data_IF_174157895498
#
_entry.id   IF_174157895498
#
_cell.length_a   1.000
_cell.length_b   1.000
_cell.length_c   1.000
_cell.angle_alpha   90.00
_cell.angle_beta   90.00
_cell.angle_gamma   90.00
#
_symmetry.space_group_name_H-M   'P 1'
#
loop_
_entity.id
_entity.type
_entity.pdbx_description
1 polymer ?
#
# COMPACT_ATOMS: atom_id res chain seq x y z
N UNK A 1 -5.02 24.98 9.76
CA UNK A 1 -5.00 24.08 10.89
C UNK A 1 -5.42 24.86 12.50
N UNK A 2 -6.89 25.41 12.66
CA UNK A 2 -7.14 26.20 13.37
C UNK A 2 -7.34 24.98 14.95
N UNK A 3 -6.62 25.69 15.86
CA UNK A 3 -6.21 24.81 17.42
C UNK A 3 -6.65 25.46 18.16
N UNK A 4 -8.16 25.67 18.91
CA UNK A 4 -8.47 26.20 19.40
C UNK A 4 -7.96 26.75 20.76
N UNK A 5 -7.24 25.66 21.53
CA UNK A 5 -6.78 25.57 23.44
C UNK A 5 -5.14 25.35 22.75
N UNK A 6 -5.17 25.62 24.23
CA UNK A 6 -3.51 25.59 24.50
C UNK A 6 -3.33 23.93 24.26
N UNK A 7 -4.75 23.35 25.45
CA UNK A 7 -4.92 22.03 25.21
C UNK A 7 -4.90 21.24 23.87
N UNK A 8 -5.53 21.56 22.87
CA UNK A 8 -5.76 21.03 21.89
C UNK A 8 -4.14 21.30 20.76
N UNK A 9 -3.62 22.11 21.53
CA UNK A 9 -2.17 22.73 20.69
C UNK A 9 -1.20 21.72 21.39
N UNK A 10 -1.02 21.40 22.09
CA UNK A 10 -0.25 20.15 23.08
C UNK A 10 -0.15 18.92 23.24
N UNK A 11 -2.16 18.68 22.80
CA UNK A 11 -2.38 17.27 22.30
C UNK A 11 -1.71 16.98 21.08
N UNK A 12 -1.96 17.87 20.01
CA UNK A 12 -1.84 17.64 18.59
C UNK A 12 -0.16 17.95 18.79
N UNK A 13 1.16 18.57 19.26
CA UNK A 13 2.23 18.12 19.47
C UNK A 13 2.80 16.78 19.92
N UNK A 14 1.75 16.05 20.98
CA UNK A 14 2.24 15.20 21.61
C UNK A 14 1.97 13.54 20.89
N UNK A 15 0.66 14.02 19.67
CA UNK A 15 0.72 12.80 18.81
C UNK A 15 1.01 13.06 17.23
N UNK A 16 1.85 14.16 16.79
CA UNK A 16 2.59 14.41 15.59
C UNK A 16 4.00 13.11 15.51
N UNK A 17 3.86 12.71 14.44
CA UNK A 17 4.82 12.10 13.92
C UNK A 17 5.00 12.20 12.73
N UNK A 18 6.51 12.34 12.19
CA UNK A 18 6.81 12.05 11.04
C UNK A 18 7.43 10.88 10.44
N UNK A 19 6.47 10.49 9.37
CA UNK A 19 6.49 9.14 9.03
C UNK A 19 6.98 9.22 7.31
N UNK A 20 8.16 8.24 7.18
CA UNK A 20 8.25 8.26 5.73
C UNK A 20 7.65 6.85 5.23
N UNK A 21 7.24 6.96 4.00
CA UNK A 21 6.43 6.23 3.24
C UNK A 21 7.06 5.95 1.95
N UNK A 22 7.86 4.71 1.57
CA UNK A 22 8.55 4.27 0.63
C UNK A 22 7.99 2.81 -0.15
N UNK A 23 7.90 2.90 -1.47
CA UNK A 23 7.64 2.75 -2.74
C UNK A 23 8.23 0.89 -2.56
N UNK A 24 7.68 -0.06 -2.31
CA UNK A 24 8.03 -1.34 -2.44
C UNK A 24 8.56 -2.25 -3.61
N UNK A 25 7.84 -1.48 -4.34
CA UNK A 25 8.18 -1.30 -6.07
C UNK A 25 9.16 -1.00 -7.04
N UNK A 26 9.72 -0.26 -5.84
CA UNK A 26 10.65 0.73 -6.75
C UNK A 26 11.98 0.72 -5.92
N UNK A 27 12.96 -0.22 -6.42
CA UNK A 27 14.41 -0.38 -5.76
C UNK A 27 14.77 0.82 -5.45
N UNK A 28 15.46 0.38 -4.10
CA UNK A 28 16.10 1.94 -3.62
C UNK A 28 15.03 3.15 -3.33
N UNK A 29 14.11 3.45 -3.30
CA UNK A 29 12.70 4.03 -3.53
C UNK A 29 13.61 5.06 -2.38
N UNK A 30 13.95 6.58 -2.41
CA UNK A 30 13.21 7.02 -1.15
C UNK A 30 12.67 7.25 0.09
N UNK A 31 11.72 7.45 -1.08
CA UNK A 31 10.15 7.28 -0.40
C UNK A 31 9.94 9.14 -0.01
N UNK A 32 8.89 9.31 0.67
CA UNK A 32 8.74 10.71 1.05
C UNK A 32 8.34 10.78 2.16
N UNK A 33 8.68 11.69 3.06
CA UNK A 33 8.35 12.04 4.68
C UNK A 33 7.10 13.01 4.50
N UNK A 34 5.98 12.37 5.79
CA UNK A 34 5.03 13.19 6.08
C UNK A 34 4.76 13.07 7.05
N UNK A 35 4.26 14.40 7.62
CA UNK A 35 3.76 14.84 9.19
C UNK A 35 2.38 14.51 9.29
N UNK A 36 1.92 13.33 10.12
CA UNK A 36 0.91 12.23 10.80
C UNK A 36 0.26 12.69 12.08
N UNK A 37 -0.79 12.41 12.33
CA UNK A 37 -1.20 12.52 14.06
C UNK A 37 -1.11 10.56 14.01
N UNK A 38 -0.23 10.21 15.31
CA UNK A 38 -0.20 9.09 15.78
C UNK A 38 -2.05 8.32 16.15
N UNK A 39 -2.35 9.08 16.19
CA UNK A 39 -3.98 8.70 16.46
C UNK A 39 -4.76 8.64 15.16
N UNK A 40 -4.59 8.46 14.54
CA UNK A 40 -4.77 8.57 13.11
C UNK A 40 -5.49 6.75 12.42
N UNK A 41 -6.32 6.61 12.01
CA UNK A 41 -7.05 5.42 11.72
C UNK A 41 -6.63 5.09 10.27
N UNK A 42 -6.75 4.00 9.66
CA UNK A 42 -6.22 3.12 8.51
C UNK A 42 -6.50 4.14 6.98
N UNK A 43 -7.99 4.30 7.60
CA UNK A 43 -8.96 4.96 6.37
C UNK A 43 -8.16 6.78 6.51
N UNK A 44 -8.14 7.21 7.20
CA UNK A 44 -7.38 8.48 7.54
C UNK A 44 -6.38 8.67 6.86
N UNK A 45 -5.60 7.97 7.37
CA UNK A 45 -3.99 7.96 6.83
C UNK A 45 -4.17 6.93 5.66
N UNK A 46 -4.84 6.49 4.79
CA UNK A 46 -4.62 6.30 3.23
C UNK A 46 -5.12 7.67 2.76
N UNK A 47 -6.12 8.13 3.16
CA UNK A 47 -6.60 9.51 2.20
C UNK A 47 -5.58 10.33 2.30
N UNK A 48 -4.82 10.48 3.32
CA UNK A 48 -3.67 11.78 3.52
C UNK A 48 -2.25 11.28 2.02
N UNK A 49 -1.86 10.18 2.64
CA UNK A 49 -1.46 9.15 2.14
C UNK A 49 -1.47 9.25 0.16
N UNK A 50 -2.62 9.36 -0.22
CA UNK A 50 -3.51 9.40 -1.42
C UNK A 50 -3.30 10.62 -1.56
N UNK A 51 -3.54 12.08 -1.16
CA UNK A 51 -3.53 12.85 -1.19
C UNK A 51 -2.13 13.66 -1.90
N UNK A 52 -1.15 12.92 -1.16
CA UNK A 52 0.26 13.17 -1.31
C UNK A 52 0.36 12.38 -2.54
N UNK A 53 0.67 11.40 -2.97
CA UNK A 53 0.19 10.87 -4.44
C UNK A 53 -0.38 11.18 -5.26
N UNK A 54 -1.36 11.92 -5.52
CA UNK A 54 -2.82 12.02 -6.39
C UNK A 54 -3.10 10.52 -6.82
N UNK A 55 -3.21 9.79 -6.02
CA UNK A 55 -3.54 8.46 -5.53
C UNK A 55 -4.83 8.50 -5.05
N UNK A 56 -6.14 7.52 -5.59
CA UNK A 56 -7.47 7.18 -5.16
C UNK A 56 -6.99 6.37 -3.83
N UNK A 57 -7.40 6.42 -2.55
CA UNK A 57 -6.58 5.81 -1.53
C UNK A 57 -6.81 4.37 -1.23
N UNK A 58 -7.74 4.04 -1.81
CA UNK A 58 -8.49 2.41 -2.10
C UNK A 58 -7.51 1.85 -2.96
N UNK A 59 -7.18 2.29 -3.78
CA UNK A 59 -5.55 1.48 -4.89
C UNK A 59 -4.16 1.61 -3.63
N UNK A 60 -4.43 1.88 -2.89
CA UNK A 60 -2.93 1.59 -1.95
C UNK A 60 -3.13 0.81 -1.00
N UNK A 61 -2.32 0.07 -1.19
CA UNK A 61 -1.69 -1.31 0.07
C UNK A 61 0.03 -0.97 0.62
N UNK A 62 -0.98 -0.64 2.42
CA UNK A 62 0.51 -0.80 2.95
C UNK A 62 1.25 -1.78 3.44
N UNK A 63 2.36 -2.40 4.04
CA UNK A 63 2.76 -3.33 4.37
C UNK A 63 3.35 -2.59 6.16
N UNK A 64 3.25 -3.80 7.25
CA UNK A 64 3.51 -3.81 8.42
C UNK A 64 5.08 -3.89 7.96
N UNK A 65 5.89 -2.77 8.95
CA UNK A 65 7.15 -3.05 9.10
C UNK A 65 7.93 -4.55 9.85
N UNK A 66 9.04 -5.29 9.65
CA UNK A 66 9.38 -5.96 10.20
C UNK A 66 10.46 -5.77 11.08
N UNK A 67 10.59 -6.20 12.15
CA UNK A 67 11.41 -5.79 13.19
C UNK A 67 12.94 -6.79 12.78
N UNK A 68 13.59 -5.11 13.17
CA UNK A 68 15.24 -5.67 12.81
C UNK A 68 15.48 -5.50 11.27
N UNK A 69 14.48 -5.58 10.36
CA UNK A 69 14.81 -5.37 8.81
C UNK A 69 14.13 -4.16 7.92
N UNK A 70 15.00 -3.46 7.18
CA UNK A 70 14.59 -2.60 6.66
C UNK A 70 13.57 -2.54 5.02
N UNK A 71 12.28 -3.77 5.40
CA UNK A 71 11.80 -4.41 4.38
C UNK A 71 10.02 -4.55 4.78
N UNK A 72 9.65 -4.41 3.46
CA UNK A 72 7.99 -4.72 3.77
C UNK A 72 7.63 -6.22 4.46
N UNK A 73 6.90 -5.92 5.38
CA UNK A 73 6.61 -6.98 6.47
C UNK A 73 5.33 -7.31 5.48
N UNK A 74 4.12 -8.33 6.08
CA UNK A 74 2.80 -8.66 5.83
C UNK A 74 1.98 -7.22 5.36
N UNK A 75 1.38 -7.97 4.18
CA UNK A 75 -0.02 -6.41 4.14
C UNK A 75 -1.13 -6.34 5.04
N UNK A 76 -1.04 -4.95 4.94
CA UNK A 76 -2.66 -4.27 6.15
C UNK A 76 -3.37 -5.02 4.82
N UNK A 77 -4.57 -5.05 5.70
CA UNK A 77 -5.68 -5.57 5.49
C UNK A 77 -6.61 -4.35 5.99
N UNK A 78 -7.25 -3.77 4.46
CA UNK A 78 -8.05 -2.80 4.68
C UNK A 78 -9.41 -2.19 5.55
N UNK A 79 -9.79 -3.67 6.60
CA UNK A 79 -10.50 -3.32 7.42
C UNK A 79 -9.17 -3.62 9.04
N UNK A 80 -8.17 -3.11 8.63
CA UNK A 80 -7.31 -2.86 9.81
C UNK A 80 -8.34 -1.85 11.09
N UNK A 81 -8.49 -2.18 12.06
CA UNK A 81 -8.97 -1.09 13.31
C UNK A 81 -7.87 -0.28 13.53
N UNK A 82 -6.79 -0.74 13.74
CA UNK A 82 -5.90 -0.06 14.61
C UNK A 82 -5.73 1.29 14.36
N UNK A 83 -4.47 2.19 14.81
CA UNK A 83 -4.13 3.31 14.18
C UNK A 83 -2.54 3.34 14.10
N UNK A 84 -2.00 4.65 13.72
CA UNK A 84 -0.86 4.31 13.00
C UNK A 84 -0.21 4.46 14.41
N UNK A 85 0.42 4.55 15.56
CA UNK A 85 0.80 4.37 16.65
C UNK A 85 0.96 2.86 16.46
N UNK A 86 0.14 2.29 16.74
CA UNK A 86 0.34 0.42 16.54
C UNK A 86 1.20 -0.01 15.42
N UNK A 87 1.10 0.07 14.23
CA UNK A 87 2.01 0.43 13.35
C UNK A 87 3.55 1.02 13.41
N UNK A 88 3.64 1.61 14.03
CA UNK A 88 5.16 2.22 14.03
C UNK A 88 6.01 1.60 15.25
N UNK A 89 4.87 0.72 16.52
CA UNK A 89 5.40 0.03 17.48
C UNK A 89 6.88 -0.94 16.66
N UNK A 90 6.32 -1.40 15.40
CA UNK A 90 7.42 -2.26 15.34
C UNK A 90 9.16 -1.19 14.38
N UNK A 91 8.71 0.07 13.99
CA UNK A 91 10.06 0.70 14.07
C UNK A 91 11.00 0.78 14.98
N UNK A 92 11.90 0.78 15.37
CA UNK A 92 13.04 0.71 15.92
C UNK A 92 13.34 2.19 16.51
N UNK A 93 13.03 2.63 18.05
CA UNK A 93 13.15 3.76 19.00
C UNK A 93 14.07 4.91 18.34
N UNK A 94 15.02 4.93 18.04
CA UNK A 94 16.28 5.27 17.14
C UNK A 94 16.31 5.40 15.88
N UNK A 95 15.59 4.80 14.74
CA UNK A 95 15.21 5.30 13.60
C UNK A 95 14.32 6.09 12.97
N UNK A 96 14.31 6.25 12.07
CA UNK A 96 12.97 7.01 11.56
C UNK A 96 11.99 6.50 10.92
N UNK A 97 10.57 6.35 11.73
CA UNK A 97 9.51 5.97 11.43
C UNK A 97 9.15 5.83 9.96
N UNK A 98 8.49 4.28 9.23
CA UNK A 98 8.83 4.14 8.06
C UNK A 98 7.50 3.37 7.70
N UNK A 99 6.80 3.32 6.97
CA UNK A 99 5.99 2.31 6.26
C UNK A 99 6.27 1.99 5.11
N UNK A 100 5.61 1.01 4.41
CA UNK A 100 5.92 0.58 3.32
C UNK A 100 4.65 0.47 2.31
N UNK A 101 4.89 1.31 1.34
CA UNK A 101 3.06 0.54 -0.07
C UNK A 101 3.22 0.55 -0.75
N UNK A 102 2.32 -0.10 -2.04
CA UNK A 102 2.38 -0.25 -3.48
C UNK A 102 1.09 0.37 -3.71
N UNK A 103 0.87 0.55 -5.11
CA UNK A 103 0.05 1.42 -5.27
C UNK A 103 -0.61 -0.03 -6.07
N UNK A 104 -1.80 -0.26 -6.51
CA UNK A 104 -2.71 -1.33 -7.01
C UNK A 104 -3.51 -0.53 -8.45
N UNK A 105 -3.53 -2.09 -9.26
CA UNK A 105 -4.93 -1.93 -10.10
C UNK A 105 -6.18 -2.01 -10.01
N UNK A 106 -6.77 -2.73 -8.82
CA UNK A 106 -7.59 -2.97 -8.10
C UNK A 106 -7.66 -2.06 -6.91
N UNK A 107 -9.00 -2.38 -6.08
CA UNK A 107 -9.35 -1.61 -5.44
C UNK A 107 -8.57 -2.76 -4.08
N UNK A 108 -8.42 -2.06 -2.81
CA UNK A 108 -7.41 -2.95 -1.59
C UNK A 108 -8.84 -3.98 -1.17
N UNK A 109 -9.71 -3.15 -1.03
CA UNK A 109 -10.92 -4.03 0.03
C UNK A 109 -11.41 -5.15 -0.89
N UNK A 110 -11.27 -5.35 -2.61
CA UNK A 110 -11.03 -6.72 -3.14
C UNK A 110 -10.40 -7.76 -2.84
N UNK A 111 -9.15 -7.31 -2.83
CA UNK A 111 -7.69 -7.85 -2.01
C UNK A 111 -8.28 -9.02 -1.07
N UNK A 112 -8.97 -8.93 -0.28
CA UNK A 112 -9.74 -10.33 0.52
C UNK A 112 -9.87 -11.45 0.08
N UNK A 113 -10.62 -11.25 -1.20
CA UNK A 113 -11.19 -12.08 -1.77
C UNK A 113 -10.59 -12.81 -2.89
N UNK A 114 -9.45 -11.80 -3.28
CA UNK A 114 -8.30 -12.39 -4.60
C UNK A 114 -7.13 -12.44 -4.12
N UNK A 115 -6.54 -13.11 -5.22
CA UNK A 115 -4.93 -13.18 -4.77
C UNK A 115 -4.17 -12.64 -6.05
N UNK A 116 -3.03 -12.06 -5.47
CA UNK A 116 -2.23 -11.65 -6.43
C UNK A 116 -1.66 -11.98 -7.46
N UNK A 117 -1.72 -12.69 -8.77
CA UNK A 117 -0.72 -13.62 -9.45
C UNK A 117 0.31 -12.83 -10.84
N UNK A 118 1.55 -13.08 -10.69
CA UNK A 118 2.47 -13.14 -11.28
C UNK A 118 2.30 -13.73 -12.20
N UNK A 119 2.84 -13.45 -13.73
CA UNK A 119 2.61 -14.17 -14.34
C UNK A 119 3.73 -13.42 -15.66
N UNK A 120 4.32 -13.91 -16.74
CA UNK A 120 4.79 -13.19 -17.95
C UNK A 120 3.66 -13.87 -19.15
N UNK A 121 3.17 -12.76 -19.72
CA UNK A 121 2.54 -12.87 -21.18
C UNK A 121 3.63 -12.82 -22.18
N UNK A 122 3.54 -13.87 -23.12
CA UNK A 122 4.05 -14.09 -24.08
C UNK A 122 3.03 -13.47 -25.70
N UNK A 123 3.39 -12.80 -26.21
CA UNK A 123 2.83 -11.72 -27.31
C UNK A 123 2.94 -12.64 -28.30
N UNK A 124 1.89 -12.51 -29.54
CA UNK A 124 1.92 -13.54 -30.77
C UNK A 124 2.77 -13.60 -31.52
N UNK A 125 4.31 -13.14 -31.52
CA UNK A 125 5.40 -12.98 -32.34
C UNK A 125 6.47 -13.28 -31.37
N UNK A 126 6.13 -13.91 -30.24
CA UNK A 126 7.04 -14.64 -29.23
C UNK A 126 8.69 -13.42 -29.06
N UNK A 127 8.10 -12.14 -29.06
CA UNK A 127 9.21 -11.07 -29.43
C UNK A 127 8.86 -9.96 -28.05
N UNK A 128 7.51 -10.03 -27.47
CA UNK A 128 7.40 -9.62 -26.00
C UNK A 128 6.96 -9.99 -25.11
N UNK A 129 7.59 -9.85 -23.91
CA UNK A 129 7.44 -10.63 -22.83
C UNK A 129 6.81 -9.51 -21.51
N UNK A 130 5.68 -9.46 -21.65
CA UNK A 130 4.90 -8.51 -20.23
C UNK A 130 4.68 -8.87 -19.59
N UNK A 131 5.45 -8.27 -18.24
CA UNK A 131 5.08 -9.35 -17.01
C UNK A 131 3.44 -8.38 -16.59
N UNK A 132 2.72 -9.56 -16.07
CA UNK A 132 1.46 -9.15 -16.16
C UNK A 132 1.04 -9.62 -14.45
N UNK A 133 0.63 -8.61 -13.68
CA UNK A 133 -0.32 -9.02 -12.29
C UNK A 133 -1.63 -9.44 -12.50
N UNK A 134 -2.35 -10.42 -12.07
CA UNK A 134 -3.35 -10.19 -11.92
C UNK A 134 -4.23 -10.68 -10.60
N UNK A 135 -5.98 -10.76 -10.91
CA UNK A 135 -6.49 -10.61 -9.37
C UNK A 135 -7.55 -11.92 -9.47
N UNK A 136 -7.28 -13.13 -9.31
CA UNK A 136 -8.03 -14.30 -9.68
C UNK A 136 -8.75 -14.53 -7.98
N UNK A 137 -9.77 -14.88 -7.87
CA UNK A 137 -10.26 -15.18 -7.12
C UNK A 137 -9.28 -16.57 -6.09
N UNK A 138 -9.63 -16.53 -4.61
CA UNK A 138 -8.92 -17.17 -3.83
C UNK A 138 -8.87 -18.49 -4.14
N UNK A 139 -10.10 -18.99 -4.73
CA UNK A 139 -10.83 -20.30 -4.79
C UNK A 139 -10.89 -20.85 -6.51
N UNK A 140 -10.49 -19.63 -7.17
CA UNK A 140 -10.67 -19.87 -8.76
C UNK A 140 -10.18 -21.00 -9.31
N UNK A 141 -10.56 -20.64 -10.71
CA UNK A 141 -9.70 -21.82 -11.43
C UNK A 141 -8.80 -21.52 -12.39
N UNK A 142 -7.77 -21.95 -12.89
CA UNK A 142 -7.04 -21.64 -14.29
C UNK A 142 -7.69 -20.59 -15.09
N UNK A 143 -8.97 -20.90 -15.60
CA UNK A 143 -9.70 -20.04 -16.66
C UNK A 143 -10.04 -18.82 -15.98
N UNK A 144 -10.20 -18.75 -15.03
CA UNK A 144 -10.70 -17.17 -14.42
C UNK A 144 -9.02 -16.31 -14.82
N UNK A 145 -7.93 -17.22 -14.55
CA UNK A 145 -6.70 -16.58 -14.73
C UNK A 145 -6.62 -15.96 -15.87
N UNK A 146 -7.10 -16.74 -16.92
CA UNK A 146 -6.88 -16.49 -18.71
C UNK A 146 -7.75 -15.69 -18.76
N UNK A 147 -8.97 -15.64 -18.26
CA UNK A 147 -10.01 -14.24 -17.99
C UNK A 147 -9.52 -13.14 -18.17
N UNK A 148 -9.03 -13.24 -16.83
CA UNK A 148 -8.37 -11.79 -16.17
C UNK A 148 -7.16 -11.19 -17.53
N UNK A 149 -6.44 -12.22 -18.13
CA UNK A 149 -5.29 -11.69 -18.78
C UNK A 149 -5.59 -11.50 -19.96
N UNK A 150 -6.98 -11.86 -20.37
CA UNK A 150 -7.55 -10.95 -21.90
C UNK A 150 -8.35 -9.99 -22.25
N UNK A 151 -8.38 -9.94 -20.44
CA UNK A 151 -8.51 -8.29 -20.10
C UNK A 151 -8.05 -7.14 -20.57
N UNK A 152 -6.82 -7.55 -19.96
CA UNK A 152 -5.14 -6.96 -20.27
C UNK A 152 -4.26 -6.67 -21.12
N UNK A 153 -4.45 -8.05 -22.04
CA UNK A 153 -3.36 -8.28 -23.02
C UNK A 153 -4.51 -8.31 -24.84
N UNK A 154 -3.07 -7.40 -25.26
CA UNK A 154 -4.06 -7.87 -27.02
C UNK A 154 -3.79 -8.99 -27.46
N UNK A 155 -5.20 -9.60 -27.89
CA UNK A 155 -5.16 -11.04 -28.52
C UNK A 155 -4.96 -10.88 -29.89
N UNK A 156 -5.09 -9.66 -30.98
CA UNK A 156 -5.19 -9.52 -32.08
C UNK A 156 -3.97 -9.66 -32.85
N UNK A 157 -4.28 -10.21 -34.03
CA UNK A 157 -3.54 -9.53 -35.25
C UNK A 157 -4.23 -8.73 -36.03
#
# INVERSE_FOLDING_TARGET
>A
MELPTCQDYFKYIFYKVEVQFVDKTVPNDPGFTMELSMQMRYDQMARAVGQRLNVDPFLIQFFKCQNYKDTPGLPLRYSYDGILKDLLVYCKPKCPKKLFYQILSIKVNELDNKKQFKCLWVGPNYKEDKELILYPNKGGKVADILEEAAKVVDMSQ
#
